data_IF_862583024918
#
_entry.id   IF_862583024918
#
_cell.length_a   1.000
_cell.length_b   1.000
_cell.length_c   1.000
_cell.angle_alpha   90.00
_cell.angle_beta   90.00
_cell.angle_gamma   90.00
#
_symmetry.space_group_name_H-M   'P 1'
#
loop_
_entity.id
_entity.type
_entity.pdbx_description
1 polymer ?
#
# COMPACT_ATOMS: atom_id res chain seq x y z
N UNK A 1 -29.93 -36.92 11.82
CA UNK A 1 -29.32 -35.05 11.66
C UNK A 1 -28.61 -34.98 11.98
N UNK A 2 -26.96 -35.26 11.59
CA UNK A 2 -26.26 -35.69 11.83
C UNK A 2 -25.42 -33.50 11.78
N UNK A 3 -25.35 -32.96 12.74
CA UNK A 3 -24.81 -31.59 12.77
C UNK A 3 -23.50 -31.91 12.30
N UNK A 4 -22.93 -31.30 10.85
CA UNK A 4 -21.55 -31.26 10.79
C UNK A 4 -20.96 -30.14 11.28
N UNK A 5 -20.40 -30.18 12.85
CA UNK A 5 -19.47 -29.17 13.60
C UNK A 5 -18.56 -28.68 12.27
N UNK A 6 -18.86 -27.45 11.70
CA UNK A 6 -17.62 -27.23 10.86
C UNK A 6 -16.50 -26.26 11.61
N UNK A 7 -15.86 -27.49 11.71
CA UNK A 7 -14.28 -27.76 12.62
C UNK A 7 -13.40 -26.16 12.01
N UNK A 8 -14.02 -25.21 12.07
CA UNK A 8 -12.46 -23.96 11.71
C UNK A 8 -11.35 -24.13 11.93
N UNK A 9 -10.60 -24.64 10.56
CA UNK A 9 -9.14 -24.85 10.09
C UNK A 9 -8.01 -24.13 11.36
N UNK A 10 -7.26 -24.81 11.72
CA UNK A 10 -6.54 -23.86 12.99
C UNK A 10 -5.81 -23.18 11.87
N UNK A 11 -5.54 -21.38 12.24
CA UNK A 11 -4.81 -21.09 11.05
C UNK A 11 -3.55 -21.77 10.62
N UNK A 12 -3.35 -22.20 9.10
CA UNK A 12 -1.99 -22.15 8.65
C UNK A 12 -1.23 -20.67 9.12
N UNK A 13 0.39 -21.52 9.19
CA UNK A 13 1.59 -20.62 8.96
C UNK A 13 1.75 -19.53 7.94
N UNK A 14 2.05 -18.77 8.44
CA UNK A 14 1.84 -17.06 7.14
C UNK A 14 2.70 -17.53 6.25
N UNK A 15 1.80 -17.56 5.03
CA UNK A 15 2.83 -17.71 3.47
C UNK A 15 3.71 -16.41 3.99
N UNK A 16 4.46 -16.70 3.25
CA UNK A 16 5.85 -15.91 3.26
C UNK A 16 5.17 -14.47 2.10
N UNK A 17 5.96 -13.77 2.71
CA UNK A 17 5.82 -12.25 1.32
C UNK A 17 7.00 -12.20 0.78
N UNK A 18 6.74 -12.49 -0.42
CA UNK A 18 7.05 -12.53 -1.80
C UNK A 18 7.63 -11.25 -2.37
N UNK A 19 8.72 -10.96 -2.50
CA UNK A 19 9.39 -9.67 -3.26
C UNK A 19 10.69 -10.43 -4.10
N UNK A 20 10.30 -10.49 -5.30
CA UNK A 20 11.61 -10.45 -6.08
C UNK A 20 12.01 -12.02 -5.81
N UNK A 21 13.25 -12.35 -5.67
CA UNK A 21 13.54 -13.40 -4.92
C UNK A 21 14.06 -13.25 -3.50
N UNK A 22 13.39 -12.19 -2.88
CA UNK A 22 13.29 -12.07 -1.46
C UNK A 22 12.35 -12.91 -0.51
N UNK A 23 12.45 -13.95 -0.03
CA UNK A 23 11.20 -14.12 1.24
C UNK A 23 11.06 -13.17 2.41
N UNK A 24 9.74 -12.89 2.84
CA UNK A 24 9.71 -12.30 3.98
C UNK A 24 8.86 -13.02 4.96
N UNK A 25 9.28 -13.15 6.40
CA UNK A 25 8.42 -13.53 7.28
C UNK A 25 8.46 -13.41 8.57
N UNK A 26 7.98 -13.53 9.36
CA UNK A 26 8.08 -12.63 10.75
C UNK A 26 8.36 -13.98 11.88
N UNK A 27 9.11 -13.70 13.03
CA UNK A 27 9.38 -14.43 14.32
C UNK A 27 9.02 -13.57 15.36
N UNK A 28 8.59 -14.33 16.47
CA UNK A 28 8.28 -13.84 18.06
C UNK A 28 9.27 -14.09 18.80
N UNK A 29 10.40 -14.78 18.30
CA UNK A 29 11.37 -15.30 19.39
C UNK A 29 12.65 -14.53 18.98
N UNK A 30 13.31 -14.19 20.46
CA UNK A 30 14.24 -12.95 20.44
C UNK A 30 15.43 -13.80 22.13
N UNK A 31 16.46 -13.40 21.51
CA UNK A 31 17.16 -14.02 22.22
C UNK A 31 17.81 -12.69 23.12
N UNK A 32 17.80 -12.45 24.19
CA UNK A 32 18.43 -11.00 24.94
C UNK A 32 20.27 -11.25 25.28
N UNK A 33 20.30 -10.48 24.54
CA UNK A 33 21.93 -9.84 24.48
C UNK A 33 22.21 -9.38 25.45
N UNK A 34 22.09 -8.35 25.43
CA UNK A 34 22.53 -7.02 26.55
C UNK A 34 21.17 -6.24 26.90
N UNK A 35 21.19 -5.70 28.25
CA UNK A 35 20.58 -5.19 28.83
C UNK A 35 20.65 -4.23 29.97
N UNK A 36 20.73 -2.87 30.02
CA UNK A 36 20.98 -1.60 30.61
C UNK A 36 21.05 -1.61 32.10
N UNK A 37 19.98 -2.34 32.67
CA UNK A 37 19.73 -3.14 33.78
C UNK A 37 21.15 -2.86 34.33
N UNK A 38 21.13 -1.94 35.70
CA UNK A 38 22.06 -2.27 36.73
C UNK A 38 23.31 -0.56 36.30
N UNK A 39 23.12 0.07 35.16
CA UNK A 39 23.51 1.45 34.68
C UNK A 39 22.81 2.50 35.41
N UNK A 40 23.32 3.41 35.07
CA UNK A 40 22.78 5.29 34.95
C UNK A 40 22.14 5.38 33.88
N UNK A 41 22.04 4.51 32.76
CA UNK A 41 21.62 5.25 31.54
C UNK A 41 20.31 4.54 31.68
N UNK A 42 19.21 5.09 30.66
CA UNK A 42 17.64 5.04 30.61
C UNK A 42 17.66 2.85 30.07
N UNK A 43 16.71 2.73 30.99
CA UNK A 43 16.73 1.35 30.71
C UNK A 43 16.42 0.96 29.29
N UNK A 44 16.93 -0.46 28.87
CA UNK A 44 16.61 -0.84 27.63
C UNK A 44 17.18 -2.12 27.96
N UNK A 45 17.15 -2.75 26.77
CA UNK A 45 17.25 -3.70 26.50
C UNK A 45 17.77 -4.28 24.80
N UNK A 46 19.05 -5.31 24.41
CA UNK A 46 19.11 -5.19 22.88
C UNK A 46 18.41 -6.79 22.50
N UNK A 47 17.92 -7.38 21.74
CA UNK A 47 17.40 -8.64 21.56
C UNK A 47 18.14 -8.76 20.01
N UNK A 48 18.17 -10.10 19.77
CA UNK A 48 18.12 -10.90 18.57
C UNK A 48 17.33 -11.32 18.08
N UNK A 49 16.41 -11.17 17.00
CA UNK A 49 15.57 -12.25 16.77
C UNK A 49 16.63 -13.45 16.09
N UNK A 50 15.40 -14.65 16.71
CA UNK A 50 16.12 -15.93 16.29
C UNK A 50 14.88 -16.67 16.08
N UNK A 51 14.49 -16.58 14.51
CA UNK A 51 13.95 -17.29 13.80
C UNK A 51 14.09 -18.93 13.91
N UNK A 52 13.21 -19.49 14.54
CA UNK A 52 12.96 -20.81 14.88
C UNK A 52 13.30 -21.97 14.42
N UNK A 53 14.27 -22.68 14.14
CA UNK A 53 14.91 -23.99 12.27
C UNK A 53 13.58 -24.77 12.14
N UNK A 54 12.57 -24.92 12.83
CA UNK A 54 11.63 -25.83 12.15
C UNK A 54 10.36 -25.16 11.58
N UNK A 55 10.08 -23.83 12.30
CA UNK A 55 9.10 -23.05 11.88
C UNK A 55 9.71 -22.28 10.97
N UNK A 56 10.80 -21.81 10.87
CA UNK A 56 11.53 -20.50 9.77
C UNK A 56 13.15 -21.13 9.31
N UNK A 57 12.97 -22.49 8.56
CA UNK A 57 14.44 -22.64 8.19
C UNK A 57 14.90 -22.26 7.08
N UNK A 58 16.15 -21.84 7.16
CA UNK A 58 16.66 -20.87 6.34
C UNK A 58 16.67 -19.17 6.42
N UNK A 59 16.09 -18.41 7.55
CA UNK A 59 15.97 -17.71 7.43
C UNK A 59 16.53 -17.02 8.48
N UNK A 60 17.10 -15.31 8.49
CA UNK A 60 18.16 -14.66 8.82
C UNK A 60 17.28 -13.46 9.74
N UNK A 61 17.92 -13.38 10.40
CA UNK A 61 17.44 -11.48 10.94
C UNK A 61 18.30 -10.94 10.21
N UNK A 62 17.87 -9.36 10.02
CA UNK A 62 18.30 -8.03 9.29
C UNK A 62 19.02 -7.22 10.08
N UNK A 63 18.93 -7.67 11.56
CA UNK A 63 19.59 -6.48 12.50
C UNK A 63 19.27 -7.09 13.94
N UNK A 64 19.83 -6.24 14.98
CA UNK A 64 19.23 -6.59 16.53
C UNK A 64 18.33 -5.46 16.54
N UNK A 65 17.15 -5.65 17.55
CA UNK A 65 16.17 -5.01 18.05
C UNK A 65 16.40 -4.02 19.21
N UNK A 66 15.71 -2.95 19.54
CA UNK A 66 16.41 -1.99 21.04
C UNK A 66 14.88 -2.32 21.37
N UNK A 67 15.01 -2.24 22.53
CA UNK A 67 13.46 -1.83 23.39
C UNK A 67 13.45 -1.51 24.62
N UNK A 68 13.08 0.07 24.72
CA UNK A 68 13.11 0.69 25.78
C UNK A 68 12.40 -0.36 27.21
N UNK A 69 13.00 -0.27 28.55
CA UNK A 69 12.73 -1.19 29.48
C UNK A 69 13.19 -2.58 29.46
N UNK A 70 12.79 -3.27 30.53
CA UNK A 70 13.42 -4.75 30.81
C UNK A 70 12.32 -5.89 30.42
N UNK A 71 11.37 -5.63 29.90
CA UNK A 71 10.04 -6.77 29.71
C UNK A 71 11.11 -7.59 28.47
N UNK A 72 10.18 -8.89 28.70
CA UNK A 72 10.29 -9.74 27.76
C UNK A 72 9.63 -9.72 26.60
N UNK A 73 10.13 -9.57 25.35
CA UNK A 73 9.46 -9.53 24.46
C UNK A 73 9.01 -11.18 23.62
N UNK A 74 9.27 -11.92 24.21
CA UNK A 74 9.18 -13.13 23.33
C UNK A 74 7.67 -13.59 23.29
N UNK A 75 6.87 -13.50 22.39
CA UNK A 75 5.67 -13.58 22.10
C UNK A 75 4.75 -12.73 21.91
N UNK A 76 5.11 -11.41 22.34
CA UNK A 76 4.69 -10.04 22.57
C UNK A 76 4.69 -9.54 21.65
N UNK A 77 5.93 -9.56 20.93
CA UNK A 77 6.60 -8.38 19.96
C UNK A 77 7.01 -9.72 18.56
N UNK A 78 6.52 -8.97 17.12
CA UNK A 78 7.13 -8.96 16.29
C UNK A 78 8.07 -8.95 15.27
N UNK A 79 8.86 -9.50 14.25
CA UNK A 79 10.07 -8.74 14.04
C UNK A 79 10.39 -9.57 12.51
N UNK A 80 10.56 -8.83 11.43
CA UNK A 80 11.30 -9.74 10.18
C UNK A 80 12.49 -10.43 9.96
N UNK A 81 12.09 -11.25 9.53
CA UNK A 81 13.11 -12.42 8.88
C UNK A 81 13.33 -12.68 7.65
N UNK A 82 14.32 -12.65 7.06
CA UNK A 82 14.40 -12.76 5.73
C UNK A 82 15.14 -14.41 5.08
N UNK A 83 14.60 -14.43 4.09
CA UNK A 83 15.08 -16.01 3.25
C UNK A 83 15.37 -15.96 1.64
N UNK A 84 16.08 -16.36 1.23
CA UNK A 84 16.68 -16.64 -0.47
C UNK A 84 15.46 -17.47 -0.84
N UNK A 85 14.57 -16.85 -1.81
CA UNK A 85 14.00 -18.15 -2.56
C UNK A 85 14.44 -18.96 -3.52
N UNK A 86 14.43 -20.32 -3.36
CA UNK A 86 14.41 -21.12 -3.69
C UNK A 86 14.36 -20.63 -5.56
N UNK A 87 14.82 -20.34 -6.77
CA UNK A 87 15.04 -20.37 -8.08
C UNK A 87 15.37 -21.62 -8.21
N UNK A 88 14.57 -22.88 -8.54
CA UNK A 88 15.40 -24.14 -8.78
C UNK A 88 15.42 -24.18 -10.37
N UNK A 89 16.71 -23.74 -10.82
CA UNK A 89 17.23 -23.37 -11.92
C UNK A 89 17.10 -22.37 -13.13
N UNK A 90 16.55 -21.04 -12.03
CA UNK A 90 15.68 -19.86 -12.68
C UNK A 90 16.81 -19.09 -12.49
N UNK A 91 17.79 -18.60 -13.60
CA UNK A 91 18.67 -17.73 -13.76
C UNK A 91 17.90 -16.35 -13.25
N UNK A 92 18.27 -15.89 -11.71
CA UNK A 92 18.03 -14.40 -11.86
C UNK A 92 19.44 -13.46 -11.91
N UNK A 93 19.25 -12.61 -12.95
CA UNK A 93 20.08 -11.79 -13.94
C UNK A 93 20.72 -10.80 -12.70
N UNK A 94 20.53 -10.88 -11.22
CA UNK A 94 20.44 -9.88 -10.96
C UNK A 94 21.20 -10.67 -9.44
N UNK A 95 21.34 -11.55 -9.27
CA UNK A 95 21.88 -12.68 -8.20
C UNK A 95 21.05 -12.31 -7.25
N UNK A 96 22.11 -13.27 -6.08
CA UNK A 96 20.83 -13.11 -4.75
C UNK A 96 20.28 -12.31 -4.10
N UNK A 97 19.17 -11.98 -3.40
CA UNK A 97 18.35 -11.40 -2.89
C UNK A 97 19.48 -10.52 -1.54
N UNK A 98 19.93 -12.43 -0.84
CA UNK A 98 20.94 -11.92 0.52
C UNK A 98 22.28 -11.91 0.28
N UNK A 99 22.74 -11.22 1.21
CA UNK A 99 24.28 -11.70 1.19
C UNK A 99 24.94 -11.78 2.58
N UNK A 100 26.25 -12.48 3.04
CA UNK A 100 26.59 -12.46 4.27
C UNK A 100 27.51 -10.53 4.10
N UNK A 101 27.18 -10.10 5.54
CA UNK A 101 28.15 -8.72 5.73
C UNK A 101 29.87 -9.29 5.32
N UNK A 102 30.80 -8.36 4.50
CA UNK A 102 31.53 -8.32 4.14
C UNK A 102 32.98 -8.58 5.43
N UNK A 103 32.39 -7.78 6.48
CA UNK A 103 32.73 -7.61 7.62
C UNK A 103 32.00 -6.40 8.40
N UNK A 104 32.00 -6.48 9.91
CA UNK A 104 32.01 -5.40 11.36
C UNK A 104 33.11 -4.53 11.55
N UNK A 105 32.37 -3.11 11.38
CA UNK A 105 32.77 -2.34 12.01
C UNK A 105 32.21 -1.83 13.34
N UNK A 106 33.71 -1.72 14.33
CA UNK A 106 33.21 -1.50 15.61
C UNK A 106 32.51 -0.32 15.83
N UNK A 107 31.14 0.01 16.52
CA UNK A 107 30.83 1.08 16.69
C UNK A 107 30.69 1.72 18.09
N UNK A 108 30.56 0.87 19.07
CA UNK A 108 30.56 1.50 20.25
C UNK A 108 30.79 0.07 21.41
N UNK A 109 31.95 0.32 22.32
CA UNK A 109 31.48 -0.39 23.44
C UNK A 109 31.74 -0.38 24.72
N UNK A 110 31.61 -0.90 25.59
CA UNK A 110 31.89 -0.98 26.94
C UNK A 110 33.22 -1.00 27.68
N UNK A 111 33.70 0.20 28.10
CA UNK A 111 34.70 0.64 28.70
C UNK A 111 35.70 0.38 30.04
N UNK A 112 34.20 -0.34 30.95
CA UNK A 112 34.51 -0.02 32.20
C UNK A 112 35.79 -1.38 32.40
N UNK A 113 36.96 -1.80 33.14
CA UNK A 113 37.61 -2.34 33.36
C UNK A 113 36.87 -3.54 34.09
N UNK A 114 35.89 -3.08 35.29
CA UNK A 114 35.16 -3.55 36.42
C UNK A 114 33.63 -3.51 36.25
N UNK A 115 33.05 -3.58 34.75
CA UNK A 115 31.77 -4.05 34.67
C UNK A 115 31.87 -5.32 34.50
N UNK A 116 30.40 -5.86 35.06
CA UNK A 116 30.35 -7.60 34.98
C UNK A 116 29.73 -7.93 33.44
N UNK A 117 29.76 -7.06 32.70
CA UNK A 117 28.91 -7.38 31.93
C UNK A 117 30.51 -6.77 30.50
N UNK A 118 30.40 -7.61 29.52
CA UNK A 118 31.42 -7.08 28.07
C UNK A 118 30.46 -6.56 27.25
N UNK A 119 30.13 -5.49 26.95
CA UNK A 119 29.17 -5.45 25.92
C UNK A 119 29.97 -4.26 24.47
N UNK A 120 29.42 -4.89 23.14
CA UNK A 120 29.59 -4.05 22.12
C UNK A 120 28.78 -3.85 20.88
N UNK A 121 29.09 -2.81 20.38
CA UNK A 121 27.60 -2.67 19.22
C UNK A 121 28.79 -2.58 17.74
N UNK A 122 27.92 -3.16 16.70
CA UNK A 122 29.05 -3.45 15.53
C UNK A 122 28.03 -3.27 13.81
N UNK A 123 28.29 -2.30 13.23
CA UNK A 123 27.70 -1.95 12.10
C UNK A 123 28.83 -3.11 10.84
N UNK A 124 27.20 -3.52 10.69
CA UNK A 124 27.79 -4.75 9.14
C UNK A 124 27.81 -3.90 8.06
N UNK A 125 29.18 -4.28 7.33
CA UNK A 125 29.82 -3.87 6.24
C UNK A 125 29.10 -4.22 5.02
N UNK A 126 27.97 -3.79 4.28
CA UNK A 126 27.67 -4.66 3.43
C UNK A 126 28.53 -5.23 1.95
N UNK A 127 28.42 -6.38 1.36
CA UNK A 127 29.24 -6.45 0.05
C UNK A 127 28.21 -5.00 -0.57
N UNK A 128 29.29 -4.69 -1.89
CA UNK A 128 28.55 -4.06 -3.05
C UNK A 128 27.77 -4.66 -3.93
N UNK A 129 26.96 -3.69 -4.19
CA UNK A 129 25.55 -3.63 -4.28
C UNK A 129 23.98 -4.24 -3.28
N UNK A 130 24.29 -4.44 -2.41
CA UNK A 130 24.00 -4.61 -0.71
C UNK A 130 23.97 -3.95 0.15
N UNK A 131 22.82 -3.45 0.88
CA UNK A 131 22.91 -2.91 2.03
C UNK A 131 22.63 -3.31 3.27
N UNK A 132 23.28 -2.69 4.53
CA UNK A 132 22.52 -3.36 5.73
C UNK A 132 21.47 -2.80 6.47
N UNK A 133 20.98 -3.20 7.07
CA UNK A 133 19.56 -3.06 7.51
C UNK A 133 18.97 -3.07 8.98
N UNK A 134 20.37 -2.73 9.71
CA UNK A 134 20.40 -2.95 11.03
C UNK A 134 22.19 -2.68 11.84
N UNK A 135 21.73 -2.87 13.37
CA UNK A 135 23.37 -2.97 13.54
C UNK A 135 23.15 -4.34 14.79
N UNK A 136 24.02 -4.86 15.39
CA UNK A 136 23.97 -6.05 15.73
C UNK A 136 25.19 -5.82 17.26
N UNK A 137 24.27 -6.16 18.16
CA UNK A 137 25.09 -6.17 19.45
C UNK A 137 25.38 -7.35 19.71
N UNK A 138 26.70 -7.61 20.88
CA UNK A 138 27.41 -8.85 21.16
C UNK A 138 27.42 -8.52 22.89
N UNK A 139 27.34 -9.68 23.42
CA UNK A 139 27.47 -9.54 24.79
C UNK A 139 29.19 -10.16 25.50
N UNK A 140 29.98 -9.55 24.33
CA UNK A 140 31.41 -9.48 24.57
C UNK A 140 32.36 -8.47 24.11
N UNK A 141 33.76 -8.33 23.84
CA UNK A 141 34.06 -7.11 22.50
C UNK A 141 34.33 -7.86 21.36
N UNK A 142 34.26 -9.43 21.45
CA UNK A 142 34.45 -10.04 20.13
C UNK A 142 33.59 -9.38 18.91
N UNK A 143 33.77 -9.65 17.73
CA UNK A 143 33.36 -9.27 16.43
C UNK A 143 32.53 -10.60 16.30
N UNK A 144 31.19 -9.83 15.94
CA UNK A 144 30.14 -11.00 15.76
C UNK A 144 30.67 -11.80 14.33
N UNK A 145 29.82 -13.05 14.15
CA UNK A 145 29.83 -13.90 12.94
C UNK A 145 29.59 -13.25 12.25
N UNK A 146 29.82 -13.37 10.54
CA UNK A 146 29.35 -12.68 9.34
C UNK A 146 27.98 -13.88 9.17
N UNK A 147 27.62 -14.99 9.94
CA UNK A 147 26.21 -15.51 9.87
C UNK A 147 25.42 -14.76 10.80
N UNK A 148 25.48 -13.85 11.27
CA UNK A 148 24.69 -13.46 12.67
C UNK A 148 23.68 -12.81 11.83
N UNK A 149 23.32 -12.52 10.91
CA UNK A 149 22.20 -11.59 9.96
C UNK A 149 22.50 -11.63 8.57
N UNK A 150 21.59 -11.22 7.35
CA UNK A 150 22.02 -11.30 6.50
C UNK A 150 21.87 -9.29 6.18
N UNK A 151 22.34 -8.97 4.90
CA UNK A 151 22.42 -7.89 3.98
C UNK A 151 21.42 -7.97 2.98
N UNK A 152 20.84 -6.67 2.38
CA UNK A 152 20.21 -7.25 1.33
C UNK A 152 20.18 -6.62 0.28
N UNK A 153 20.27 -7.02 -0.82
CA UNK A 153 20.18 -6.49 -2.28
C UNK A 153 18.90 -5.10 -2.34
N UNK A 154 20.12 -3.93 -3.10
CA UNK A 154 19.35 -2.82 -2.87
C UNK A 154 18.72 -2.41 -3.43
N UNK A 155 18.12 -3.27 -4.30
CA UNK A 155 17.00 -2.49 -5.32
C UNK A 155 15.73 -3.58 -4.80
N UNK A 156 15.62 -4.25 -3.91
CA UNK A 156 15.07 -4.78 -3.24
C UNK A 156 14.27 -4.18 -1.61
N UNK A 157 15.12 -3.44 -1.71
CA UNK A 157 14.60 -1.77 0.00
C UNK A 157 14.21 -0.74 -0.81
N UNK A 158 13.92 -0.04 -0.07
CA UNK A 158 13.83 1.57 -0.15
C UNK A 158 14.53 2.46 0.76
N UNK A 159 15.34 3.51 0.33
CA UNK A 159 15.64 4.37 1.42
C UNK A 159 15.15 4.76 2.32
N UNK A 160 14.91 4.60 4.27
CA UNK A 160 14.16 5.02 5.08
C UNK A 160 14.63 6.34 5.30
N UNK A 161 14.34 6.84 6.48
CA UNK A 161 14.38 7.91 7.12
C UNK A 161 14.67 7.60 8.50
N UNK A 162 15.78 8.58 9.33
CA UNK A 162 16.30 8.52 10.58
C UNK A 162 14.97 9.17 11.41
N UNK A 163 14.35 8.19 12.34
CA UNK A 163 13.41 8.49 13.02
C UNK A 163 13.61 9.39 14.44
N UNK A 164 12.64 8.78 15.30
CA UNK A 164 12.82 9.49 16.96
C UNK A 164 14.04 8.92 17.32
N UNK A 165 14.47 9.15 18.59
CA UNK A 165 15.53 8.68 19.67
C UNK A 165 15.24 7.98 20.03
N UNK A 166 15.83 6.59 20.06
CA UNK A 166 15.36 5.07 21.00
C UNK A 166 16.01 4.81 22.20
N UNK A 167 17.62 5.60 22.31
CA UNK A 167 18.29 5.32 23.12
C UNK A 167 19.92 6.13 23.09
N UNK A 168 20.59 6.05 24.05
CA UNK A 168 21.78 6.29 23.68
C UNK A 168 22.24 6.54 25.45
N UNK A 169 24.08 6.22 25.04
CA UNK A 169 24.66 5.43 26.37
C UNK A 169 25.17 6.36 27.64
N UNK A 170 24.40 7.79 27.54
CA UNK A 170 24.99 8.52 28.90
C UNK A 170 24.40 7.53 29.98
N UNK A 171 25.43 7.91 31.04
CA UNK A 171 24.94 7.10 32.39
C UNK A 171 25.43 5.66 32.22
N UNK A 172 25.84 5.20 31.28
CA UNK A 172 26.48 3.25 30.92
C UNK A 172 28.33 3.90 31.58
N UNK A 173 28.99 4.56 31.01
CA UNK A 173 30.28 4.59 31.89
C UNK A 173 31.37 4.25 30.98
N UNK A 174 30.71 4.12 29.21
CA UNK A 174 31.83 4.20 28.29
C UNK A 174 32.39 5.04 27.99
N UNK A 175 33.20 5.11 27.61
CA UNK A 175 34.53 5.96 26.86
C UNK A 175 33.93 6.16 25.51
N UNK A 176 33.49 5.69 24.63
CA UNK A 176 32.63 5.86 23.46
C UNK A 176 31.51 6.37 23.85
N UNK A 177 30.76 7.79 22.83
CA UNK A 177 29.95 7.86 22.84
C UNK A 177 28.73 7.16 21.75
N UNK A 178 27.26 6.93 21.96
CA UNK A 178 26.58 6.30 21.33
C UNK A 178 24.75 6.77 21.86
N UNK A 179 24.33 6.56 19.83
CA UNK A 179 22.79 6.89 20.15
C UNK A 179 22.04 5.90 19.00
N UNK A 180 21.01 5.62 19.57
CA UNK A 180 20.30 4.28 18.28
C UNK A 180 19.37 5.38 18.13
N UNK A 181 18.55 5.25 16.85
CA UNK A 181 17.37 5.85 16.50
C UNK A 181 16.43 4.94 15.63
N UNK A 182 15.32 5.15 15.62
CA UNK A 182 14.36 4.72 14.98
C UNK A 182 14.86 4.58 13.30
N UNK A 183 14.10 3.70 12.78
CA UNK A 183 13.83 3.49 10.92
C UNK A 183 12.31 3.93 10.64
N UNK A 184 12.18 5.11 9.84
CA UNK A 184 11.15 5.60 9.49
C UNK A 184 10.77 5.42 8.07
N UNK A 185 10.04 4.42 7.26
CA UNK A 185 9.70 3.80 5.82
C UNK A 185 8.93 4.96 5.46
N UNK A 186 9.78 5.74 4.36
CA UNK A 186 9.44 6.73 2.98
C UNK A 186 7.72 6.55 3.40
N UNK A 187 7.11 7.69 2.61
CA UNK A 187 5.69 7.32 2.14
C UNK A 187 5.76 6.55 1.18
N UNK A 188 4.72 5.68 1.14
CA UNK A 188 4.62 4.70 0.07
C UNK A 188 3.38 5.25 -0.89
N UNK A 189 4.37 4.46 -2.25
CA UNK A 189 3.46 4.95 -3.72
C UNK A 189 2.73 3.96 -3.92
N UNK A 190 1.85 4.64 -4.59
CA UNK A 190 0.56 3.55 -4.75
C UNK A 190 0.17 2.32 -5.28
N UNK A 191 -0.27 1.60 -4.66
CA UNK A 191 -0.38 0.19 -4.80
C UNK A 191 0.83 -0.91 -3.72
N UNK A 192 1.93 0.21 -2.99
CA UNK A 192 2.94 -0.17 -2.33
C UNK A 192 2.68 -0.25 -1.10
N UNK A 193 3.43 -1.60 -0.16
CA UNK A 193 3.68 -1.05 1.06
C UNK A 193 5.31 -1.06 1.03
N UNK A 194 5.83 -0.27 1.92
CA UNK A 194 7.17 0.38 2.73
C UNK A 194 7.17 -0.36 4.47
N UNK A 195 7.61 -1.10 5.14
CA UNK A 195 7.71 -1.20 6.38
C UNK A 195 9.45 -1.43 6.84
N UNK A 196 9.80 -0.56 8.24
CA UNK A 196 11.03 -0.97 8.76
C UNK A 196 11.09 -2.71 9.37
N UNK A 197 12.10 -3.15 9.35
CA UNK A 197 12.62 -4.17 9.75
C UNK A 197 12.57 -5.13 11.50
N UNK A 198 12.03 -3.89 12.13
CA UNK A 198 12.12 -3.38 13.12
C UNK A 198 13.66 -3.43 14.16
N UNK A 199 14.67 -2.78 13.40
CA UNK A 199 15.88 -2.72 13.86
C UNK A 199 15.80 -1.05 14.27
N UNK A 200 17.65 -1.08 14.02
CA UNK A 200 17.75 0.61 14.64
C UNK A 200 19.14 0.87 13.89
N UNK A 201 19.06 2.54 13.77
CA UNK A 201 19.91 3.45 13.38
C UNK A 201 21.15 3.41 14.50
N UNK A 202 22.07 3.20 14.87
CA UNK A 202 23.15 3.84 15.42
C UNK A 202 24.58 4.39 14.93
N UNK A 203 25.18 5.23 15.82
CA UNK A 203 25.96 6.08 15.58
C UNK A 203 27.01 6.70 16.39
N UNK A 204 28.09 7.15 16.56
CA UNK A 204 29.45 7.23 17.47
C UNK A 204 29.19 8.08 17.85
N UNK A 205 27.86 8.78 17.82
CA UNK A 205 27.40 10.37 18.33
C UNK A 205 26.38 10.44 18.91
N UNK A 206 25.86 11.70 19.77
CA UNK A 206 24.14 12.06 19.98
C UNK A 206 23.25 12.25 18.86
N UNK A 207 23.75 13.02 17.88
CA UNK A 207 23.06 13.76 16.82
C UNK A 207 22.38 12.78 15.88
N UNK A 208 21.25 12.89 16.02
CA UNK A 208 20.69 12.64 14.97
C UNK A 208 21.18 12.37 13.39
N UNK A 209 21.69 11.17 12.61
CA UNK A 209 22.20 11.62 11.19
C UNK A 209 21.45 11.64 10.31
N UNK A 210 22.04 12.50 9.26
CA UNK A 210 21.57 13.27 8.62
C UNK A 210 21.57 12.42 7.10
N UNK A 211 22.79 12.36 6.78
CA UNK A 211 23.14 11.27 5.57
C UNK A 211 22.30 10.53 5.12
N UNK A 212 22.19 10.39 3.81
CA UNK A 212 21.68 9.56 2.63
C UNK A 212 22.09 8.15 3.12
N UNK A 213 20.85 7.27 2.67
CA UNK A 213 21.54 5.96 2.67
C UNK A 213 21.97 5.20 4.69
N UNK A 214 21.38 5.97 5.07
CA UNK A 214 22.23 5.67 6.62
C UNK A 214 20.80 4.29 7.12
N UNK A 215 19.64 4.64 6.23
CA UNK A 215 18.43 3.75 6.88
C UNK A 215 17.78 2.94 5.22
N UNK A 216 17.22 1.74 5.80
CA UNK A 216 16.29 1.01 5.09
C UNK A 216 15.35 0.57 5.42
N UNK A 217 14.70 0.73 4.43
CA UNK A 217 12.99 -0.31 4.52
C UNK A 217 12.51 -0.93 3.71
N UNK A 218 12.11 -2.30 4.27
CA UNK A 218 11.53 -3.21 2.94
C UNK A 218 10.07 -3.02 2.45
N UNK A 219 10.23 -3.19 1.60
CA UNK A 219 8.83 -3.14 0.05
C UNK A 219 8.35 -4.04 -0.23
N UNK A 220 6.90 -4.11 -0.75
CA UNK A 220 5.95 -5.19 -1.19
C UNK A 220 5.17 -4.56 -2.25
N UNK A 221 4.52 -5.26 -3.28
CA UNK A 221 2.98 -4.58 -3.73
C UNK A 221 2.00 -4.99 -2.58
N UNK A 222 0.71 -4.39 -3.23
CA UNK A 222 0.03 -5.01 -2.53
C UNK A 222 -0.74 -5.71 -3.91
N UNK A 223 -1.21 -6.81 -3.30
CA UNK A 223 -1.53 -7.81 -4.38
C UNK A 223 -3.08 -7.28 -4.15
N UNK A 224 -3.26 -7.27 -5.52
CA UNK A 224 -4.72 -7.48 -6.11
C UNK A 224 -5.05 -7.85 -7.04
N UNK A 225 -6.61 -8.93 -6.44
CA UNK A 225 -7.25 -9.46 -7.47
C UNK A 225 -8.17 -8.44 -8.40
N UNK A 226 -8.24 -8.79 -9.66
CA UNK A 226 -9.49 -7.53 -9.90
C UNK A 226 -10.10 -8.72 -10.95
N UNK A 227 -11.92 -8.82 -11.36
CA UNK A 227 -12.71 -8.99 -11.45
C UNK A 227 -13.27 -8.83 -12.55
N UNK A 228 -14.00 -8.80 -13.59
CA UNK A 228 -14.50 -8.12 -14.66
C UNK A 228 -15.94 -7.04 -13.93
N UNK A 229 -15.81 -6.17 -14.58
CA UNK A 229 -16.57 -5.27 -13.93
C UNK A 229 -18.33 -5.49 -14.22
N UNK A 230 -19.10 -4.95 -13.31
CA UNK A 230 -20.59 -5.37 -13.88
C UNK A 230 -20.88 -4.81 -14.77
N UNK A 231 -21.79 -5.23 -15.85
CA UNK A 231 -21.92 -4.83 -16.66
C UNK A 231 -23.20 -3.86 -16.91
N UNK A 232 -23.68 -2.88 -17.45
CA UNK A 232 -24.61 -2.08 -17.07
C UNK A 232 -26.05 -2.46 -17.76
N UNK A 233 -27.05 -2.59 -16.91
CA UNK A 233 -28.36 -3.18 -17.07
C UNK A 233 -28.37 -2.78 -18.27
N UNK A 234 -29.54 -3.52 -19.57
CA UNK A 234 -30.19 -2.68 -20.40
C UNK A 234 -31.56 -2.85 -19.91
N UNK A 235 -32.86 -2.04 -20.76
CA UNK A 235 -34.41 -1.90 -20.59
C UNK A 235 -34.41 -3.10 -21.87
N UNK A 236 -34.86 -4.52 -21.42
CA UNK A 236 -35.86 -5.20 -22.66
C UNK A 236 -37.56 -4.81 -22.60
N UNK A 237 -37.92 -3.91 -21.73
CA UNK A 237 -39.26 -3.83 -22.26
C UNK A 237 -39.61 -2.96 -21.35
N UNK A 238 -41.10 -2.24 -21.10
CA UNK A 238 -41.72 -1.41 -20.26
C UNK A 238 -42.11 -1.37 -19.21
N UNK A 239 -41.07 -2.43 -18.12
CA UNK A 239 -41.82 -2.77 -16.92
C UNK A 239 -40.27 -1.93 -16.50
N UNK A 240 -40.95 -1.57 -14.96
CA UNK A 240 -39.99 -1.22 -13.90
C UNK A 240 -39.13 -2.30 -14.14
N UNK A 241 -37.61 -1.52 -14.00
CA UNK A 241 -36.47 -3.01 -13.42
C UNK A 241 -36.40 -3.49 -12.07
N UNK A 242 -36.39 -5.01 -12.40
CA UNK A 242 -35.96 -5.36 -10.69
C UNK A 242 -34.65 -5.23 -9.97
N UNK A 243 -34.77 -4.92 -8.64
CA UNK A 243 -33.58 -4.96 -7.75
C UNK A 243 -32.73 -6.30 -7.67
N UNK A 244 -32.99 -7.09 -8.57
CA UNK A 244 -32.20 -8.43 -8.15
C UNK A 244 -30.82 -8.42 -8.52
N UNK A 245 -29.68 -7.28 -8.71
CA UNK A 245 -28.49 -7.62 -8.98
C UNK A 245 -27.83 -8.39 -7.84
N UNK A 246 -27.12 -9.35 -8.26
CA UNK A 246 -26.49 -10.46 -7.29
C UNK A 246 -25.04 -9.50 -7.23
N UNK A 247 -24.89 -9.16 -5.63
CA UNK A 247 -23.92 -8.55 -5.04
C UNK A 247 -22.45 -9.20 -5.29
N UNK A 248 -21.63 -9.01 -6.47
CA UNK A 248 -20.41 -9.70 -6.71
C UNK A 248 -18.87 -8.59 -6.82
N UNK A 249 -18.15 -9.44 -5.80
CA UNK A 249 -17.24 -8.63 -5.24
C UNK A 249 -16.05 -8.65 -6.77
N UNK A 250 -15.78 -7.14 -7.41
CA UNK A 250 -15.18 -7.12 -8.23
C UNK A 250 -13.74 -7.07 -8.06
N UNK A 251 -13.08 -6.93 -7.00
CA UNK A 251 -11.77 -6.50 -6.57
C UNK A 251 -11.42 -6.91 -4.94
N UNK A 252 -10.17 -7.09 -5.03
CA UNK A 252 -9.78 -7.88 -3.70
C UNK A 252 -8.62 -6.96 -3.30
N UNK A 253 -8.07 -6.50 -2.68
CA UNK A 253 -6.51 -5.94 -2.10
C UNK A 253 -6.28 -6.88 -0.81
N UNK A 254 -5.39 -8.05 -1.32
CA UNK A 254 -4.62 -8.68 -0.14
C UNK A 254 -3.97 -7.61 1.30
N UNK A 255 -3.99 -7.99 2.11
CA UNK A 255 -2.94 -6.82 3.54
C UNK A 255 -2.39 -7.73 4.03
N UNK A 256 -1.61 -7.46 4.34
CA UNK A 256 -0.83 -8.03 5.93
C UNK A 256 -1.30 -7.86 7.03
N UNK A 257 -1.39 -8.62 8.12
CA UNK A 257 -1.92 -8.20 9.49
C UNK A 257 -0.80 -6.83 10.17
N UNK A 258 0.20 -6.64 9.40
CA UNK A 258 0.99 -5.44 10.52
C UNK A 258 0.21 -4.36 9.18
N UNK A 259 0.01 -3.99 8.28
CA UNK A 259 -0.53 -3.11 7.70
C UNK A 259 -2.24 -2.90 7.81
N UNK A 260 -2.79 -3.62 9.18
CA UNK A 260 -4.06 -3.20 9.47
C UNK A 260 -4.17 -3.25 10.76
N UNK A 261 -4.99 -2.39 11.56
CA UNK A 261 -4.67 -2.55 13.06
C UNK A 261 -6.38 -3.05 13.04
N UNK A 262 -6.30 -3.99 14.16
CA UNK A 262 -7.87 -4.76 14.18
C UNK A 262 -7.33 -5.19 16.07
N UNK A 263 -6.25 -6.01 16.48
CA UNK A 263 -5.93 -6.36 17.54
C UNK A 263 -5.27 -4.93 18.74
N UNK A 264 -5.38 -5.27 19.73
CA UNK A 264 -4.37 -4.41 20.78
C UNK A 264 -3.05 -4.77 20.60
N UNK A 265 -2.80 -6.39 20.86
CA UNK A 265 -1.78 -6.99 20.62
C UNK A 265 -1.26 -7.76 19.34
N UNK A 266 -0.17 -7.12 18.97
CA UNK A 266 0.61 -7.39 17.51
C UNK A 266 0.75 -8.96 17.23
N UNK A 267 1.22 -9.84 18.52
CA UNK A 267 1.58 -10.59 18.02
C UNK A 267 0.43 -11.77 18.05
N UNK A 268 -0.75 -11.45 18.43
CA UNK A 268 -1.96 -11.95 18.70
C UNK A 268 -2.52 -11.92 17.47
N UNK A 269 -2.35 -10.69 16.65
CA UNK A 269 -3.09 -10.63 15.07
C UNK A 269 -2.33 -11.17 14.66
N UNK A 270 -1.04 -11.69 14.46
CA UNK A 270 -0.14 -12.32 13.38
C UNK A 270 -0.20 -13.36 13.62
N UNK A 271 -1.42 -14.41 14.39
CA UNK A 271 -1.08 -15.50 14.46
C UNK A 271 -3.05 -15.67 14.32
N UNK A 272 -3.41 -14.63 14.33
CA UNK A 272 -4.74 -14.97 14.40
C UNK A 272 -5.32 -14.99 12.93
N UNK A 273 -4.72 -14.02 12.25
CA UNK A 273 -5.22 -13.36 11.20
C UNK A 273 -4.07 -12.15 10.27
N UNK A 274 -3.28 -13.38 9.88
CA UNK A 274 -1.81 -13.18 9.06
C UNK A 274 -2.57 -11.73 7.89
N UNK A 275 -3.17 -12.34 6.92
CA UNK A 275 -4.13 -11.56 6.69
C UNK A 275 -5.27 -11.14 6.36
N UNK A 276 -5.63 -10.00 5.69
CA UNK A 276 -6.96 -9.65 5.13
C UNK A 276 -7.01 -9.06 4.39
N UNK A 277 -8.54 -9.39 3.82
CA UNK A 277 -8.92 -8.86 2.58
C UNK A 277 -10.29 -7.62 2.63
N UNK A 278 -9.35 -6.50 1.94
CA UNK A 278 -9.76 -5.34 1.75
C UNK A 278 -10.97 -5.96 0.28
N UNK A 279 -12.17 -5.76 0.18
CA UNK A 279 -12.87 -5.90 -0.87
C UNK A 279 -13.51 -4.98 -1.33
N UNK A 280 -13.53 -4.88 -2.56
CA UNK A 280 -14.85 -3.76 -3.02
C UNK A 280 -15.63 -4.42 -4.30
N UNK A 281 -17.04 -4.23 -3.96
CA UNK A 281 -17.67 -4.72 -5.29
C UNK A 281 -18.56 -3.35 -5.46
N UNK A 282 -18.53 -3.59 -6.69
CA UNK A 282 -19.02 -2.75 -8.24
C UNK A 282 -20.50 -3.04 -8.10
N UNK A 283 -21.44 -1.91 -8.68
CA UNK A 283 -22.63 -2.48 -9.11
C UNK A 283 -23.46 -0.75 -9.71
N UNK A 284 -24.20 -0.99 -10.36
CA UNK A 284 -24.80 -0.23 -10.88
C UNK A 284 -26.47 -0.24 -10.30
N UNK A 285 -26.67 1.05 -9.66
CA UNK A 285 -28.05 1.17 -8.35
C UNK A 285 -29.30 2.37 -9.89
N UNK A 286 -30.04 1.52 -10.13
CA UNK A 286 -30.82 2.72 -10.21
C UNK A 286 -31.63 3.52 -9.43
N UNK A 287 -31.26 4.30 -10.41
CA UNK A 287 -31.26 6.45 -9.91
C UNK A 287 -32.77 6.51 -10.26
N UNK A 288 -33.26 6.54 -11.91
CA UNK A 288 -34.49 6.62 -12.25
C UNK A 288 -34.65 6.21 -13.28
N UNK A 289 -36.37 5.80 -13.06
CA UNK A 289 -37.06 5.12 -14.41
C UNK A 289 -38.49 6.03 -14.63
N UNK A 290 -38.53 6.53 -15.90
CA UNK A 290 -39.83 6.40 -16.59
C UNK A 290 -40.48 6.32 -17.54
N UNK A 291 -41.66 5.83 -17.85
CA UNK A 291 -41.97 5.56 -18.88
C UNK A 291 -43.43 6.26 -19.63
N UNK A 292 -42.93 7.21 -20.46
CA UNK A 292 -43.61 8.13 -21.41
C UNK A 292 -44.53 7.13 -21.95
N UNK A 293 -45.73 7.43 -22.03
CA UNK A 293 -47.02 6.79 -22.59
C UNK A 293 -47.53 8.06 -23.87
N UNK A 294 -46.88 8.75 -23.56
CA UNK A 294 -47.51 10.16 -24.36
C UNK A 294 -47.28 10.36 -25.73
N UNK A 295 -47.43 11.36 -26.61
CA UNK A 295 -47.09 11.28 -28.07
C UNK A 295 -46.27 12.40 -27.82
N UNK A 296 -45.75 13.05 -26.82
CA UNK A 296 -44.57 14.16 -26.86
C UNK A 296 -43.35 13.66 -25.85
N UNK A 297 -42.42 14.56 -26.30
CA UNK A 297 -41.23 13.91 -25.93
C UNK A 297 -41.20 14.86 -24.02
N UNK A 298 -40.64 14.86 -23.42
CA UNK A 298 -40.64 15.58 -21.85
C UNK A 298 -39.84 15.06 -20.95
N UNK A 299 -39.11 15.85 -20.24
CA UNK A 299 -38.08 15.97 -19.30
C UNK A 299 -38.55 15.08 -18.06
N UNK A 300 -37.61 14.51 -17.65
CA UNK A 300 -37.78 13.66 -16.40
C UNK A 300 -36.69 13.90 -15.68
N UNK A 301 -36.74 14.04 -14.39
CA UNK A 301 -35.88 14.56 -13.35
C UNK A 301 -36.39 13.42 -11.90
N UNK A 302 -34.66 13.44 -11.29
CA UNK A 302 -34.22 12.34 -10.61
C UNK A 302 -33.05 13.14 -9.57
N UNK A 303 -33.25 12.58 -8.59
CA UNK A 303 -32.31 12.78 -7.96
C UNK A 303 -31.22 11.83 -7.33
N UNK A 304 -30.10 11.93 -7.66
CA UNK A 304 -29.14 10.67 -7.26
C UNK A 304 -28.28 11.08 -5.94
N UNK A 305 -28.90 9.77 -5.35
CA UNK A 305 -27.96 10.04 -4.17
C UNK A 305 -26.80 9.60 -4.16
N UNK A 306 -25.54 9.78 -2.94
CA UNK A 306 -24.32 9.14 -3.14
C UNK A 306 -24.08 8.14 -1.81
N UNK A 307 -23.46 7.23 -2.07
CA UNK A 307 -22.96 5.94 -1.29
C UNK A 307 -22.03 6.69 -0.19
N UNK A 308 -21.28 7.92 -1.06
CA UNK A 308 -20.14 8.11 0.67
C UNK A 308 -20.24 8.85 1.88
N UNK A 309 -19.75 7.92 2.63
CA UNK A 309 -20.50 8.32 4.15
C UNK A 309 -19.13 8.86 4.81
N UNK A 310 -18.51 10.15 4.78
CA UNK A 310 -17.63 10.52 6.09
C UNK A 310 -17.23 10.14 6.88
N UNK A 311 -18.57 9.99 7.82
CA UNK A 311 -18.63 9.17 8.91
C UNK A 311 -18.52 8.03 9.30
N UNK A 312 -19.01 7.35 8.04
CA UNK A 312 -18.23 5.54 8.03
C UNK A 312 -16.56 6.06 7.73
N UNK A 313 -16.19 6.38 6.83
CA UNK A 313 -14.77 6.29 6.59
C UNK A 313 -14.15 6.65 7.85
N UNK A 314 -14.44 8.12 8.93
CA UNK A 314 -13.49 8.23 9.40
C UNK A 314 -13.56 7.36 10.55
N UNK A 315 -14.41 6.44 10.72
CA UNK A 315 -14.48 5.61 11.97
C UNK A 315 -13.71 4.54 11.61
N UNK A 316 -14.09 4.25 10.07
CA UNK A 316 -13.09 2.78 9.20
C UNK A 316 -11.69 3.73 9.45
N UNK A 317 -11.04 4.19 8.81
CA UNK A 317 -9.89 4.60 9.44
C UNK A 317 -9.04 4.72 10.70
N UNK A 318 -9.98 5.63 11.78
CA UNK A 318 -9.83 5.36 13.05
C UNK A 318 -9.22 3.87 13.72
N UNK A 319 -10.20 2.71 13.62
CA UNK A 319 -10.10 1.42 13.74
C UNK A 319 -9.28 0.88 13.13
N UNK A 320 -9.05 1.01 11.83
CA UNK A 320 -8.04 -0.33 10.89
C UNK A 320 -6.62 0.53 10.62
N UNK A 321 -6.55 2.13 10.96
CA UNK A 321 -5.54 2.76 10.21
C UNK A 321 -5.40 2.60 8.82
N UNK A 322 -6.43 2.15 8.58
CA UNK A 322 -6.59 2.28 6.45
C UNK A 322 -6.91 3.52 5.96
N UNK A 323 -6.10 4.01 4.87
CA UNK A 323 -6.82 5.53 4.56
C UNK A 323 -7.04 5.52 3.34
N UNK A 324 -7.80 5.16 2.35
CA UNK A 324 -8.51 5.11 0.81
C UNK A 324 -8.11 5.84 -0.15
N UNK A 325 -7.87 7.01 0.64
CA UNK A 325 -7.44 8.41 -0.84
C UNK A 325 -6.23 9.05 -0.88
N UNK A 326 -4.82 8.03 0.35
CA UNK A 326 -3.55 8.15 1.12
C UNK A 326 -2.69 7.45 1.61
N UNK A 327 -1.29 7.61 1.57
CA UNK A 327 -0.73 6.74 2.30
C UNK A 327 -1.02 6.86 4.22
N UNK A 328 -0.62 5.69 4.73
CA UNK A 328 -1.31 5.45 5.98
C UNK A 328 -0.04 4.60 6.67
N UNK A 329 0.59 4.87 7.76
CA UNK A 329 -0.70 5.37 8.44
C UNK A 329 -0.36 7.35 8.68
N UNK A 330 -1.89 7.78 8.99
CA UNK A 330 -1.44 8.93 8.86
C UNK A 330 -1.76 9.77 10.20
N UNK A 331 -1.73 9.36 11.38
CA UNK A 331 -1.69 9.21 12.44
C UNK A 331 -0.55 8.45 13.20
N UNK A 332 0.33 9.09 14.04
CA UNK A 332 1.15 8.00 14.89
C UNK A 332 0.71 7.41 15.59
N UNK A 333 0.73 6.09 15.47
CA UNK A 333 0.18 4.75 16.14
C UNK A 333 0.35 5.01 17.68
N UNK A 334 -0.45 4.79 18.77
CA UNK A 334 -0.08 4.40 20.11
C UNK A 334 0.27 3.35 20.21
N UNK A 335 0.66 2.19 19.68
CA UNK A 335 0.30 0.90 19.70
C UNK A 335 2.11 0.21 19.63
N UNK A 336 2.60 -0.41 20.60
CA UNK A 336 3.64 -1.08 20.57
C UNK A 336 4.01 -1.81 19.74
N UNK A 337 3.74 -1.65 18.43
CA UNK A 337 4.63 -2.20 17.18
C UNK A 337 6.11 -2.10 16.99
N UNK A 338 7.04 -2.82 16.45
CA UNK A 338 8.15 -3.35 16.07
C UNK A 338 8.36 -2.68 14.96
N UNK A 339 7.14 -2.80 13.96
CA UNK A 339 7.35 -2.10 12.79
C UNK A 339 6.68 -0.97 12.80
N UNK A 340 7.31 0.03 11.92
CA UNK A 340 7.04 0.81 11.55
C UNK A 340 6.60 0.49 10.09
N UNK A 341 5.34 1.10 9.35
CA UNK A 341 5.09 1.36 8.22
C UNK A 341 4.64 2.60 7.30
N UNK A 342 4.66 2.32 6.09
CA UNK A 342 3.78 3.01 5.30
C UNK A 342 3.10 2.36 4.03
N UNK A 343 1.86 2.51 3.69
CA UNK A 343 1.23 1.33 2.51
C UNK A 343 -0.14 2.69 2.09
N UNK A 344 -0.25 2.20 0.75
CA UNK A 344 -1.36 3.28 -0.42
C UNK A 344 -1.89 2.38 -1.13
N UNK A 345 -2.98 2.24 -0.75
CA UNK A 345 -3.88 1.43 -1.80
C UNK A 345 -3.67 2.32 -3.35
N UNK A 346 -3.81 1.17 -4.52
CA UNK A 346 -4.07 1.33 -6.04
C UNK A 346 -5.37 2.67 -6.19
N UNK A 347 -4.69 3.87 -7.36
CA UNK A 347 -5.61 4.78 -7.22
C UNK A 347 -6.90 4.12 -7.91
N UNK A 348 -6.71 3.31 -8.95
CA UNK A 348 -8.08 2.32 -9.80
C UNK A 348 -8.66 1.51 -8.76
N UNK A 349 -8.08 1.22 -7.56
CA UNK A 349 -9.12 0.70 -6.80
C UNK A 349 -9.65 1.66 -5.45
N UNK A 350 -9.67 2.68 -5.34
CA UNK A 350 -10.14 4.08 -4.76
C UNK A 350 -10.59 5.04 -5.26
N UNK A 351 -10.40 4.44 -6.86
CA UNK A 351 -11.09 5.91 -7.69
C UNK A 351 -10.50 7.50 -7.66
N UNK A 352 -9.26 7.18 -6.99
CA UNK A 352 -8.55 8.22 -6.67
C UNK A 352 -8.16 9.07 -8.25
N UNK A 353 -7.69 7.95 -9.34
CA UNK A 353 -7.47 8.64 -10.38
C UNK A 353 -8.53 9.43 -11.32
N UNK A 354 -9.93 8.91 -10.92
CA UNK A 354 -10.92 9.49 -11.60
C UNK A 354 -12.23 10.39 -11.52
N UNK A 355 -11.50 10.53 -9.84
CA UNK A 355 -12.86 11.26 -8.85
C UNK A 355 -12.95 12.79 -8.71
N UNK A 356 -13.70 13.48 -9.43
CA UNK A 356 -13.87 14.80 -9.62
C UNK A 356 -14.11 15.40 -8.58
N UNK A 357 -15.34 14.68 -7.83
CA UNK A 357 -15.63 15.47 -6.32
C UNK A 357 -15.55 14.51 -4.82
N UNK A 358 -14.15 13.86 -4.92
CA UNK A 358 -13.23 13.00 -4.31
C UNK A 358 -14.17 12.29 -2.93
N UNK A 359 -13.89 12.01 -2.00
CA UNK A 359 -14.59 10.98 -0.97
C UNK A 359 -15.47 11.77 0.28
N UNK A 360 -15.51 12.90 0.31
CA UNK A 360 -16.12 13.50 1.66
C UNK A 360 -17.13 14.33 0.77
N UNK A 361 -17.62 14.36 -0.93
CA UNK A 361 -18.83 14.95 -0.92
C UNK A 361 -19.98 13.88 -0.81
N UNK A 362 -21.17 14.71 -0.09
CA UNK A 362 -22.27 13.80 -0.14
C UNK A 362 -23.42 14.35 -0.43
N UNK A 363 -23.60 15.97 -1.35
CA UNK A 363 -24.60 16.13 -1.52
C UNK A 363 -25.19 15.58 -3.21
N UNK A 364 -26.21 15.52 -3.43
CA UNK A 364 -27.05 14.30 -3.97
C UNK A 364 -26.72 15.28 -5.44
N UNK A 365 -26.82 14.34 -6.52
CA UNK A 365 -26.68 14.99 -7.90
C UNK A 365 -28.31 14.80 -8.27
N UNK A 366 -28.67 15.84 -9.31
CA UNK A 366 -29.79 16.13 -9.95
C UNK A 366 -29.44 15.95 -11.14
N UNK A 367 -30.63 14.05 -11.82
CA UNK A 367 -29.84 14.05 -13.06
C UNK A 367 -31.34 14.30 -13.88
N UNK A 368 -31.05 15.16 -14.63
CA UNK A 368 -32.55 14.94 -16.29
C UNK A 368 -32.17 14.30 -17.21
N UNK A 369 -32.60 13.95 -17.56
CA UNK A 369 -33.01 13.33 -19.19
C UNK A 369 -34.26 12.94 -19.63
N UNK A 370 -34.12 13.90 -21.02
CA UNK A 370 -35.39 13.67 -22.17
C UNK A 370 -35.99 12.27 -22.73
N UNK A 371 -37.17 12.15 -22.34
CA UNK A 371 -37.64 10.86 -22.20
C UNK A 371 -38.73 11.08 -23.36
N UNK A 372 -38.27 10.39 -25.03
CA UNK A 372 -39.02 10.52 -25.95
C UNK A 372 -40.56 10.10 -25.87
N UNK A 373 -40.98 9.94 -26.86
CA UNK A 373 -42.44 9.71 -26.84
C UNK A 373 -42.55 8.10 -27.17
N UNK A 374 -43.58 7.66 -26.42
CA UNK A 374 -43.44 6.15 -25.92
C UNK A 374 -42.38 5.01 -26.08
N UNK A 375 -41.38 5.79 -25.18
CA UNK A 375 -40.09 5.00 -24.79
C UNK A 375 -40.39 4.91 -22.93
N UNK A 376 -39.81 4.23 -22.45
CA UNK A 376 -38.83 3.53 -21.00
C UNK A 376 -37.70 3.56 -21.03
N UNK A 377 -37.03 4.63 -20.14
CA UNK A 377 -35.88 5.06 -19.54
C UNK A 377 -35.59 4.67 -18.65
N UNK A 378 -34.31 3.97 -18.67
CA UNK A 378 -33.97 4.30 -17.06
C UNK A 378 -31.72 4.60 -16.62
N UNK A 379 -31.65 4.78 -15.67
CA UNK A 379 -30.78 5.70 -15.41
C UNK A 379 -29.79 5.01 -14.14
N UNK A 380 -28.79 4.40 -14.46
CA UNK A 380 -28.03 3.96 -13.70
C UNK A 380 -26.72 4.49 -13.34
N UNK A 381 -26.17 4.17 -11.94
CA UNK A 381 -25.20 4.71 -11.67
C UNK A 381 -23.97 4.19 -11.48
N UNK A 382 -22.91 3.95 -11.31
CA UNK A 382 -22.00 2.91 -10.77
C UNK A 382 -21.70 3.50 -8.87
N UNK A 383 -21.67 2.46 -8.35
CA UNK A 383 -21.56 2.80 -6.69
C UNK A 383 -20.66 1.48 -6.42
N UNK A 384 -19.87 2.22 -5.38
CA UNK A 384 -18.29 0.73 -5.03
C UNK A 384 -18.82 0.42 -3.44
N UNK A 385 -19.02 -0.28 -2.94
CA UNK A 385 -18.47 -0.92 -1.50
C UNK A 385 -17.86 -1.40 -1.14
N UNK A 386 -17.24 -1.35 0.22
CA UNK A 386 -15.70 -1.39 0.68
C UNK A 386 -16.13 -2.35 2.35
N UNK A 387 -15.72 -3.53 1.76
CA UNK A 387 -15.79 -4.40 3.34
C UNK A 387 -14.26 -5.06 3.94
N UNK A 388 -13.79 -4.83 4.91
CA UNK A 388 -12.80 -5.64 5.65
C UNK A 388 -12.93 -6.05 5.85
N UNK A 389 -12.22 -7.66 5.66
CA UNK A 389 -12.47 -9.03 6.12
C UNK A 389 -11.49 -9.79 6.60
N UNK A 390 -11.44 -10.60 7.39
CA UNK A 390 -10.39 -11.46 8.31
C UNK A 390 -10.52 -12.70 7.39
N UNK A 391 -9.02 -13.20 7.36
CA UNK A 391 -8.78 -14.74 7.30
C UNK A 391 -10.29 -15.76 7.19
N UNK A 392 -10.43 -15.51 9.01
CA UNK A 392 -11.59 -16.42 9.12
C UNK A 392 -13.33 -15.95 8.58
N UNK A 393 -12.99 -14.89 8.07
CA UNK A 393 -14.52 -14.35 7.15
C UNK A 393 -15.14 -13.62 7.94
N UNK A 394 -15.02 -12.70 9.51
CA UNK A 394 -15.51 -12.39 9.95
C UNK A 394 -15.26 -10.77 9.77
N UNK A 395 -16.03 -9.85 9.80
CA UNK A 395 -16.22 -8.22 9.00
C UNK A 395 -15.10 -7.93 10.32
N UNK A 396 -14.27 -6.77 9.70
CA UNK A 396 -13.62 -5.68 10.15
C UNK A 396 -14.56 -4.26 10.30
N UNK A 397 -14.38 -4.02 11.10
CA UNK A 397 -14.84 -2.35 11.13
C UNK A 397 -15.82 -1.69 10.19
N UNK A 398 -16.63 -0.93 9.85
CA UNK A 398 -17.89 -0.47 9.21
C UNK A 398 -17.99 -0.22 7.46
N UNK A 399 -18.49 -0.74 7.13
CA UNK A 399 -18.46 -0.84 5.49
C UNK A 399 -19.05 0.44 4.98
N UNK A 400 -18.47 1.09 3.81
CA UNK A 400 -18.64 2.44 3.42
C UNK A 400 -18.75 2.15 2.19
N UNK A 401 -19.46 3.02 1.23
CA UNK A 401 -19.07 3.37 0.00
C UNK A 401 -18.87 4.59 -0.88
N UNK A 402 -18.94 4.49 -2.72
CA UNK A 402 -18.39 6.03 -3.14
C UNK A 402 -19.18 5.53 -4.62
N UNK A 403 -19.88 6.78 -4.73
CA UNK A 403 -20.39 6.57 -5.69
C UNK A 403 -19.38 7.50 -6.99
N UNK A 404 -19.75 6.94 -8.30
CA UNK A 404 -18.65 7.20 -9.38
C UNK A 404 -19.89 8.50 -10.38
N UNK A 405 -19.35 9.82 -9.93
CA UNK A 405 -20.01 10.86 -10.81
C UNK A 405 -20.00 10.65 -11.98
N UNK A 406 -19.14 10.23 -12.75
CA UNK A 406 -18.98 10.23 -14.38
C UNK A 406 -19.66 8.97 -14.92
N UNK A 407 -19.86 7.68 -14.15
CA UNK A 407 -20.25 6.45 -14.83
C UNK A 407 -21.98 6.63 -14.35
N UNK A 408 -22.44 7.44 -15.07
CA UNK A 408 -24.11 7.53 -15.37
C UNK A 408 -24.57 6.60 -16.82
N UNK A 409 -25.00 5.80 -16.77
CA UNK A 409 -25.60 5.13 -17.87
C UNK A 409 -27.22 4.98 -17.86
N UNK A 410 -27.72 5.67 -19.29
CA UNK A 410 -29.33 6.14 -19.28
C UNK A 410 -29.49 4.62 -20.69
N UNK A 411 -30.35 3.48 -19.95
CA UNK A 411 -30.83 3.10 -21.22
C UNK A 411 -32.47 3.25 -21.49
N UNK A 412 -32.51 3.06 -22.84
CA UNK A 412 -33.86 3.15 -23.38
C UNK A 412 -34.62 1.58 -23.69
N UNK A 413 -35.99 1.87 -23.88
CA UNK A 413 -37.24 0.88 -24.55
C UNK A 413 -38.05 1.99 -25.68
N UNK A 414 -38.41 1.00 -26.59
CA UNK A 414 -37.31 0.09 -27.46
C UNK A 414 -36.33 0.90 -28.10
N UNK A 415 -34.98 -0.04 -27.97
CA UNK A 415 -33.82 0.60 -28.39
C UNK A 415 -33.90 1.40 -29.38
N UNK A 416 -33.18 2.33 -29.65
CA UNK A 416 -33.31 3.26 -31.04
C UNK A 416 -32.50 2.16 -32.39
N UNK A 417 -33.26 2.75 -33.09
CA UNK A 417 -33.19 2.07 -34.64
C UNK A 417 -32.47 2.96 -34.80
N UNK A 418 -31.11 2.52 -35.41
CA UNK A 418 -30.04 3.63 -36.10
C UNK A 418 -30.84 3.08 -37.49
N UNK A 419 -31.19 4.65 -37.83
CA UNK A 419 -31.72 5.24 -39.06
C UNK A 419 -29.54 5.67 -39.93
N UNK A 420 -30.20 4.30 -40.59
CA UNK A 420 -28.83 4.33 -41.27
C UNK A 420 -29.24 5.52 -42.33
N UNK A 421 -28.38 6.39 -41.94
CA UNK A 421 -28.68 7.98 -42.68
C UNK A 421 -28.40 7.03 -44.60
N UNK A 422 -29.45 7.52 -45.35
CA UNK A 422 -29.44 7.20 -47.01
C UNK A 422 -28.12 8.27 -47.56
N UNK A 423 -27.56 7.43 -48.08
CA UNK A 423 -26.41 8.67 -48.46
C UNK A 423 -26.76 9.59 -49.36
N UNK A 424 -26.25 11.09 -49.12
CA UNK A 424 -26.76 12.46 -49.68
C UNK A 424 -26.64 12.15 -51.22
N UNK A 425 -27.64 12.49 -52.16
CA UNK A 425 -27.47 12.34 -53.45
C UNK A 425 -26.16 13.27 -53.48
N UNK A 426 -25.33 12.98 -54.65
CA UNK A 426 -24.43 13.91 -54.74
C UNK A 426 -24.58 14.79 -55.80
N UNK A 427 -24.22 16.08 -55.59
CA UNK A 427 -25.01 17.02 -56.33
C UNK A 427 -24.10 17.05 -57.83
N UNK A 428 -24.80 17.44 -58.53
CA UNK A 428 -24.94 17.30 -60.28
C UNK A 428 -24.28 18.61 -60.71
N UNK A 429 -23.10 18.08 -61.04
CA UNK A 429 -22.18 19.55 -60.91
C UNK A 429 -22.56 20.81 -62.76
N UNK A 430 -23.38 21.04 -62.81
CA UNK A 430 -23.51 22.46 -63.72
C UNK A 430 -22.27 23.70 -63.42
N UNK A 431 -20.97 22.73 -64.71
CA UNK A 431 -20.12 24.26 -65.14
C UNK A 431 -20.04 24.65 -66.14
N UNK A 432 -20.73 26.12 -66.05
CA UNK A 432 -20.25 26.89 -67.17
C UNK A 432 -18.71 27.05 -67.73
N UNK A 433 -18.26 27.16 -68.86
CA UNK A 433 -16.90 27.35 -69.38
C UNK A 433 -16.14 28.55 -69.09
N UNK A 434 -15.03 28.89 -68.67
CA UNK A 434 -14.57 29.82 -68.13
C UNK A 434 -12.87 29.81 -68.21
N UNK A 435 -11.94 29.62 -68.90
CA UNK A 435 -10.38 30.21 -69.29
C UNK A 435 -9.35 29.46 -68.16
N UNK A 436 -8.48 28.97 -69.01
CA UNK A 436 -7.10 28.86 -68.26
C UNK A 436 -6.10 29.63 -68.06
N UNK A 437 -5.48 30.31 -66.99
CA UNK A 437 -4.11 30.17 -66.58
C UNK A 437 -3.26 29.58 -65.57
N UNK A 438 -2.53 29.01 -65.41
CA UNK A 438 -1.95 28.07 -64.55
C UNK A 438 -1.26 28.55 -63.56
N UNK A 439 -0.92 27.84 -62.24
CA UNK A 439 0.40 28.43 -60.96
C UNK A 439 0.11 26.84 -60.62
N UNK A 440 1.38 26.30 -60.58
CA UNK A 440 1.75 25.07 -59.58
C UNK A 440 2.81 25.48 -58.65
N UNK A 441 2.56 25.58 -57.44
CA UNK A 441 3.64 25.78 -56.28
C UNK A 441 2.93 25.09 -55.20
N UNK A 442 3.74 23.66 -54.54
CA UNK A 442 3.99 22.57 -53.73
C UNK A 442 3.70 23.79 -52.47
N UNK A 443 3.02 22.84 -51.02
CA UNK A 443 3.07 23.61 -49.71
C UNK A 443 3.95 22.49 -49.22
N UNK A 444 4.71 22.34 -48.71
CA UNK A 444 5.63 21.15 -47.74
C UNK A 444 5.45 21.87 -46.10
N UNK A 445 4.90 21.51 -44.86
CA UNK A 445 4.89 21.63 -43.42
C UNK A 445 5.61 22.55 -42.75
N UNK A 446 5.04 23.08 -41.86
CA UNK A 446 5.98 24.41 -40.98
C UNK A 446 6.32 23.81 -39.52
N UNK A 447 7.64 24.40 -39.65
CA UNK A 447 8.25 23.80 -38.25
C UNK A 447 8.79 25.21 -37.13
N UNK A 448 8.04 24.94 -35.73
CA UNK A 448 8.71 25.67 -34.40
C UNK A 448 9.32 27.24 -34.28
N UNK A 449 8.39 28.15 -33.80
CA UNK A 449 8.57 29.17 -33.16
C UNK A 449 9.61 29.45 -31.93
N UNK A 450 10.64 30.41 -31.99
CA UNK A 450 10.99 30.61 -31.26
C UNK A 450 11.21 32.08 -31.15
N UNK A 451 10.90 33.14 -29.95
CA UNK A 451 11.14 34.24 -29.84
C UNK A 451 12.29 35.23 -30.55
N UNK A 452 11.70 36.22 -30.25
CA UNK A 452 13.13 37.28 -30.30
C UNK A 452 13.38 38.26 -29.00
N UNK A 453 14.18 38.42 -28.84
CA UNK A 453 15.59 39.36 -28.15
C UNK A 453 15.27 40.67 -28.24
N UNK A 454 15.12 41.78 -27.84
CA UNK A 454 15.09 43.15 -27.62
C UNK A 454 16.03 43.42 -26.99
N UNK A 455 17.44 44.50 -27.28
CA UNK A 455 18.05 45.26 -26.57
C UNK A 455 18.13 46.70 -26.83
N UNK A 456 18.58 47.30 -25.72
CA UNK A 456 19.34 48.41 -25.52
C UNK A 456 19.80 48.89 -24.73
N UNK A 457 20.86 49.52 -24.40
CA UNK A 457 21.93 50.23 -23.09
C UNK A 457 21.77 51.24 -22.29
N UNK A 458 21.80 51.27 -21.21
CA UNK A 458 22.84 51.95 -20.61
C UNK A 458 23.56 53.92 -20.73
N UNK A 459 24.07 54.21 -19.97
CA UNK A 459 24.86 54.37 -19.21
C UNK A 459 24.65 53.87 -17.25
#
# INVERSE_FOLDING_TARGET
>A
MIIEENAASLPGPMQPITHDNLLINFTTEFYRIWSTNGTKAKLGTFWRPTPARDALPGYFPLGDVFIPGNVNINGEMVSAVVCEKDLKGAKNSKGNALAKPADFELVWKESLTHSVTRTSIWRPIPPVGYVAMGLVCASDHSKPSLNTIRCVRADLVVEANVGDPLWNDKGTGAKLSFSAWAIEPPTAEPGEICFAPGTFVGVPTYSKPSAPGTAYALRMQIPLQIKAAPQAPALTGYAHPGDDAVVKVTQIARLPWFAVRDHANPAEQFFSSPYYELQRTDEYVLIGYDHNTSDKTRPAKWTAHRAQNPIGLRKFSGFTSIEIAKAWPSVLLSDMRVLKLSARLPEHFTHTESSASGWNEMRPQVVIAMVAKKTAVAVYQMESHYRLIREDGTQVAVEFGYTDDSSIHLTHYPPEQIEVASACPQPTGNTPPGTEASAVVDVIAPSSLKRPSATDTAP
#
